data_IF_355445534494
#
_entry.id   IF_355445534494
#
_cell.length_a   1.000
_cell.length_b   1.000
_cell.length_c   1.000
_cell.angle_alpha   90.00
_cell.angle_beta   90.00
_cell.angle_gamma   90.00
#
_symmetry.space_group_name_H-M   'P 1'
#
loop_
_entity.id
_entity.type
_entity.pdbx_description
1 polymer ?
#
# COMPACT_ATOMS: atom_id res chain seq x y z
N UNK A 1 -19.39 6.11 -17.19
CA UNK A 1 -18.14 6.73 -17.53
C UNK A 1 -17.28 5.98 -17.66
N UNK A 2 -16.67 5.17 -18.78
CA UNK A 2 -15.28 4.11 -19.21
C UNK A 2 -14.34 5.11 -20.68
N UNK A 3 -13.15 5.65 -20.12
CA UNK A 3 -12.62 5.98 -21.39
C UNK A 3 -12.95 4.95 -22.93
N UNK A 4 -12.83 5.55 -23.95
CA UNK A 4 -13.12 5.08 -24.95
C UNK A 4 -12.14 4.61 -25.49
N UNK A 5 -10.91 4.99 -25.39
CA UNK A 5 -9.71 4.58 -26.01
C UNK A 5 -8.57 4.08 -24.50
N UNK A 6 -7.53 3.19 -25.02
CA UNK A 6 -6.67 2.69 -24.33
C UNK A 6 -5.78 3.63 -23.85
N UNK A 7 -5.16 4.02 -23.02
CA UNK A 7 -3.90 4.76 -22.88
C UNK A 7 -2.70 4.29 -23.94
N UNK A 8 -2.60 5.36 -24.33
CA UNK A 8 -1.03 4.98 -25.13
C UNK A 8 -0.28 4.15 -24.80
N UNK A 9 0.11 3.82 -23.21
CA UNK A 9 1.01 3.28 -22.29
C UNK A 9 0.35 1.50 -22.55
N UNK A 10 -0.77 1.38 -22.62
CA UNK A 10 -1.58 0.00 -22.53
C UNK A 10 -0.62 -1.15 -22.92
N UNK A 11 -0.19 -1.12 -24.52
CA UNK A 11 0.71 -2.16 -25.47
C UNK A 11 1.70 -2.78 -24.69
N UNK A 12 2.88 -1.33 -23.75
CA UNK A 12 3.83 -1.51 -22.90
C UNK A 12 3.30 -2.09 -21.61
N UNK A 13 2.31 -1.87 -20.78
CA UNK A 13 2.16 -2.05 -19.96
C UNK A 13 1.82 -4.14 -19.88
N UNK A 14 1.26 -3.98 -20.54
CA UNK A 14 0.48 -5.74 -21.05
C UNK A 14 1.92 -6.39 -21.20
N UNK A 15 2.47 -5.88 -22.09
CA UNK A 15 3.81 -6.52 -23.19
C UNK A 15 4.78 -6.92 -21.42
N UNK A 16 5.02 -6.08 -20.91
CA UNK A 16 5.51 -5.52 -19.48
C UNK A 16 4.97 -6.62 -18.33
N UNK A 17 4.01 -6.83 -18.09
CA UNK A 17 3.05 -7.48 -17.58
C UNK A 17 3.13 -9.54 -17.55
N UNK A 18 2.95 -9.28 -19.14
CA UNK A 18 2.97 -10.83 -19.56
C UNK A 18 4.68 -11.60 -19.37
N UNK A 19 5.79 -10.59 -18.93
CA UNK A 19 7.27 -11.40 -18.84
C UNK A 19 7.41 -11.18 -16.86
N UNK A 20 6.06 -11.00 -16.24
CA UNK A 20 6.67 -11.20 -14.86
C UNK A 20 7.18 -10.31 -14.19
N UNK A 21 7.18 -9.09 -14.41
CA UNK A 21 8.30 -8.16 -13.98
C UNK A 21 6.59 -7.08 -13.23
N UNK A 22 6.09 -6.94 -13.33
CA UNK A 22 5.42 -6.46 -12.93
C UNK A 22 4.14 -7.13 -12.33
N UNK A 23 4.01 -7.85 -11.85
CA UNK A 23 2.91 -8.66 -10.85
C UNK A 23 3.69 -10.00 -10.18
N UNK A 24 3.47 -9.76 -8.71
CA UNK A 24 4.38 -10.81 -8.16
C UNK A 24 3.34 -11.57 -7.84
N UNK A 25 3.27 -13.36 -7.14
CA UNK A 25 2.69 -13.80 -6.73
C UNK A 25 1.76 -13.77 -6.09
N UNK A 26 0.64 -14.09 -5.46
CA UNK A 26 -0.56 -13.80 -4.18
C UNK A 26 0.21 -13.98 -2.93
N UNK A 27 1.08 -14.77 -3.03
CA UNK A 27 2.21 -15.44 -2.07
C UNK A 27 2.80 -14.37 -1.59
N UNK A 28 3.79 -14.03 -2.63
CA UNK A 28 5.07 -12.92 -2.43
C UNK A 28 4.58 -11.70 -2.19
N UNK A 29 2.87 -11.19 -2.58
CA UNK A 29 2.58 -10.14 -1.84
C UNK A 29 1.81 -10.14 -0.88
N UNK A 30 1.33 -11.27 -0.11
CA UNK A 30 1.27 -11.59 1.60
C UNK A 30 2.48 -11.31 2.21
N UNK A 31 3.86 -11.38 1.82
CA UNK A 31 5.31 -10.98 2.49
C UNK A 31 4.94 -9.88 3.17
N UNK A 32 5.01 -8.59 2.94
CA UNK A 32 4.90 -7.26 3.85
C UNK A 32 3.70 -7.43 4.46
N UNK A 33 2.99 -7.73 4.51
CA UNK A 33 1.50 -8.06 5.32
C UNK A 33 2.53 -8.95 6.72
N UNK A 34 2.26 -10.18 6.31
CA UNK A 34 3.25 -11.21 7.18
C UNK A 34 4.33 -10.68 8.23
N UNK A 35 5.21 -10.13 7.52
CA UNK A 35 6.19 -9.37 8.27
C UNK A 35 5.89 -8.16 9.66
N UNK A 36 4.64 -7.52 8.47
CA UNK A 36 4.29 -6.52 9.89
C UNK A 36 3.92 -6.47 11.21
N UNK A 37 2.64 -8.23 10.59
CA UNK A 37 2.24 -8.29 11.71
C UNK A 37 2.71 -9.83 12.62
N UNK A 38 4.42 -9.91 12.27
CA UNK A 38 4.54 -11.09 12.79
C UNK A 38 6.42 -11.10 13.38
N UNK A 39 7.23 -10.12 12.46
CA UNK A 39 8.13 -10.01 12.50
C UNK A 39 8.38 -9.06 14.33
N UNK A 40 9.49 -9.65 14.73
CA UNK A 40 10.12 -8.66 16.09
C UNK A 40 10.59 -7.46 15.87
N UNK A 41 11.19 -7.81 14.25
CA UNK A 41 11.54 -6.01 13.60
C UNK A 41 10.72 -5.10 13.58
N UNK A 42 8.72 -5.51 13.50
CA UNK A 42 7.98 -5.02 12.80
C UNK A 42 7.78 -3.51 14.59
N UNK A 43 7.80 -2.28 13.70
CA UNK A 43 7.68 -1.11 14.77
C UNK A 43 5.77 -0.52 14.08
N UNK A 44 5.16 -0.59 15.35
CA UNK A 44 3.94 0.00 15.30
C UNK A 44 4.39 1.43 14.69
N UNK A 45 3.42 1.86 13.75
CA UNK A 45 3.33 2.99 13.01
C UNK A 45 4.23 2.69 11.90
N UNK A 46 5.12 1.66 11.53
CA UNK A 46 5.49 1.72 10.68
C UNK A 46 5.10 1.36 8.65
N UNK A 47 5.15 2.27 7.67
CA UNK A 47 4.72 1.47 6.28
C UNK A 47 5.22 0.65 6.22
N UNK A 48 4.89 -1.10 5.78
CA UNK A 48 5.89 -2.23 5.14
C UNK A 48 5.27 -2.35 4.01
N UNK A 49 6.23 -2.44 2.91
CA UNK A 49 6.36 -3.41 1.82
C UNK A 49 7.30 -3.83 0.66
N UNK A 50 7.30 -3.58 -0.36
CA UNK A 50 8.37 -4.82 -0.84
C UNK A 50 9.22 -3.48 -1.74
N UNK A 51 10.46 -4.10 -1.67
CA UNK A 51 11.80 -3.23 -1.85
C UNK A 51 12.31 -3.30 -3.14
N UNK A 52 11.42 -4.04 -4.41
CA UNK A 52 11.77 -3.53 -5.75
C UNK A 52 11.11 -2.59 -5.98
N UNK A 53 11.75 -2.48 -7.92
CA UNK A 53 11.15 -1.50 -8.47
C UNK A 53 9.83 -1.15 -8.37
N UNK A 54 9.64 0.58 -8.13
CA UNK A 54 8.26 1.05 -7.62
C UNK A 54 7.58 0.61 -6.39
N UNK A 55 7.92 -0.37 -5.98
CA UNK A 55 7.01 -1.18 -5.09
C UNK A 55 6.52 -1.98 -5.47
N UNK A 56 6.34 -2.62 -6.58
CA UNK A 56 5.52 -3.87 -7.05
C UNK A 56 5.60 -4.74 -6.90
N UNK A 57 7.27 -5.57 -6.22
CA UNK A 57 7.24 -6.57 -6.05
C UNK A 57 8.49 -6.87 -5.41
N UNK A 58 9.12 -7.90 -4.39
CA UNK A 58 10.52 -7.76 -3.88
C UNK A 58 10.36 -8.10 -2.37
N UNK A 59 10.88 -8.51 -1.82
CA UNK A 59 11.29 -8.48 -0.31
C UNK A 59 11.00 -7.16 0.59
N UNK A 60 10.25 -8.01 1.92
CA UNK A 60 9.51 -7.28 2.68
C UNK A 60 10.33 -5.75 3.16
N UNK A 61 10.20 -5.12 3.17
CA UNK A 61 11.18 -4.11 4.08
C UNK A 61 10.44 -2.63 4.37
N UNK A 62 10.72 -1.80 5.18
CA UNK A 62 10.42 -0.71 5.65
C UNK A 62 10.17 0.17 4.49
N UNK A 63 9.25 1.43 4.06
CA UNK A 63 9.05 2.34 3.52
C UNK A 63 8.82 3.05 3.83
N UNK A 64 9.08 4.13 3.47
CA UNK A 64 9.13 5.83 4.06
C UNK A 64 7.02 5.99 3.71
N UNK A 65 6.39 6.45 4.56
CA UNK A 65 5.39 7.11 4.47
C UNK A 65 4.96 8.01 3.57
N UNK A 66 4.03 8.22 2.78
CA UNK A 66 3.83 9.45 2.02
C UNK A 66 3.80 10.64 2.68
N UNK A 67 4.04 11.89 1.95
CA UNK A 67 3.80 13.17 2.98
C UNK A 67 2.73 13.81 3.33
N UNK A 68 1.67 13.28 2.68
CA UNK A 68 0.30 13.56 3.44
C UNK A 68 -0.02 12.34 4.50
N UNK A 69 0.26 11.35 4.40
CA UNK A 69 0.12 10.04 5.74
C UNK A 69 0.86 10.97 6.82
N UNK A 70 1.81 11.98 6.57
CA UNK A 70 2.77 12.19 7.74
C UNK A 70 1.60 13.40 8.76
N UNK A 71 0.74 13.90 8.15
CA UNK A 71 0.11 15.19 8.81
C UNK A 71 -0.83 14.30 9.62
N UNK A 72 -0.22 14.71 11.15
CA UNK A 72 -1.71 14.24 12.43
C UNK A 72 -2.84 14.99 12.28
N UNK A 73 -2.58 16.53 12.22
CA UNK A 73 -4.19 16.92 12.33
C UNK A 73 -5.03 16.27 11.16
N UNK A 74 -4.57 15.90 10.27
CA UNK A 74 -5.71 15.50 8.71
C UNK A 74 -5.50 14.23 9.46
N UNK A 75 -4.65 13.10 10.26
CA UNK A 75 -5.27 12.01 11.02
C UNK A 75 -5.98 11.98 11.80
N UNK A 76 -5.71 13.15 12.88
CA UNK A 76 -6.71 13.15 13.89
C UNK A 76 -8.12 14.16 13.59
N UNK A 77 -8.81 14.60 12.10
CA UNK A 77 -9.77 14.58 11.90
C UNK A 77 -10.45 13.55 10.73
N UNK A 78 -9.49 13.01 10.00
CA UNK A 78 -10.02 11.53 9.19
C UNK A 78 -10.77 10.53 10.46
N UNK A 79 -10.13 10.34 11.59
CA UNK A 79 -10.30 9.44 12.92
C UNK A 79 -11.88 9.53 13.35
N UNK A 80 -11.67 11.27 13.77
CA UNK A 80 -13.11 11.78 14.19
C UNK A 80 -14.02 11.57 13.33
N UNK A 81 -14.12 11.97 11.46
CA UNK A 81 -15.09 11.63 11.07
C UNK A 81 -15.27 10.28 10.91
N UNK A 82 -14.26 9.56 10.63
CA UNK A 82 -14.60 7.84 10.58
C UNK A 82 -15.57 7.28 12.07
N UNK A 83 -15.04 7.45 13.19
CA UNK A 83 -15.78 7.15 14.30
C UNK A 83 -16.94 7.97 14.21
N UNK A 84 -18.02 8.79 13.65
CA UNK A 84 -19.10 10.00 13.98
C UNK A 84 -19.97 8.82 12.42
N UNK A 85 -19.07 8.41 11.36
CA UNK A 85 -19.47 7.72 10.36
C UNK A 85 -19.89 6.02 10.85
N UNK A 86 -18.48 5.48 11.18
CA UNK A 86 -19.15 3.70 11.74
C UNK A 86 -19.88 3.98 12.99
N UNK A 87 -20.10 5.02 14.10
CA UNK A 87 -20.99 5.05 15.11
C UNK A 87 -20.67 4.43 16.25
N UNK A 88 -18.66 4.66 16.38
CA UNK A 88 -18.45 3.98 17.20
C UNK A 88 -17.26 5.21 17.85
N UNK A 89 -16.96 4.88 19.45
CA UNK A 89 -15.70 5.82 19.52
C UNK A 89 -14.88 4.82 20.48
N UNK A 90 -13.57 5.58 20.26
CA UNK A 90 -12.19 4.92 20.61
C UNK A 90 -11.54 5.28 21.58
N UNK A 91 -11.74 4.97 23.05
CA UNK A 91 -10.47 5.62 23.98
C UNK A 91 -9.61 5.77 23.33
N UNK A 92 -8.79 6.77 23.68
CA UNK A 92 -7.10 7.02 24.01
C UNK A 92 -6.39 6.46 25.21
#
# INVERSE_FOLDING_TARGET
MGRKRPPLWQPIFSWLSSWGVLVQTVVAGMLPGLYAATSPQARGGSLYGPDGFGQLAGAPTELAAYQPARNEADAARLWDVSERLAGVEFNA
#
